data_IF_598837868907
#
_entry.id   IF_598837868907
#
_cell.length_a   1.000
_cell.length_b   1.000
_cell.length_c   1.000
_cell.angle_alpha   90.00
_cell.angle_beta   90.00
_cell.angle_gamma   90.00
#
_symmetry.space_group_name_H-M   'P 1'
#
loop_
_entity.id
_entity.type
_entity.pdbx_description
1 polymer ?
#
# COMPACT_ATOMS: atom_id res chain seq x y z
N UNK A 1 12.69 -17.48 -103.86
CA UNK A 1 12.12 -18.50 -102.89
C UNK A 1 12.64 -18.55 -101.81
N UNK A 2 11.92 -17.99 -100.92
CA UNK A 2 12.87 -17.71 -99.74
C UNK A 2 11.58 -18.14 -98.18
N UNK A 3 12.18 -19.35 -97.73
CA UNK A 3 11.35 -19.68 -96.51
C UNK A 3 12.06 -19.50 -95.08
N UNK A 4 11.25 -18.13 -94.43
CA UNK A 4 11.53 -17.54 -93.24
C UNK A 4 10.76 -18.85 -92.17
N UNK A 5 12.01 -19.39 -91.20
CA UNK A 5 11.57 -20.12 -90.32
C UNK A 5 11.27 -18.97 -88.91
N UNK A 6 10.47 -19.32 -88.76
CA UNK A 6 9.15 -18.60 -87.16
C UNK A 6 10.08 -19.36 -85.99
N UNK A 7 10.96 -19.05 -85.05
CA UNK A 7 11.31 -19.54 -84.05
C UNK A 7 10.71 -18.69 -83.10
N UNK A 8 9.64 -19.89 -82.20
CA UNK A 8 8.84 -19.48 -80.99
C UNK A 8 9.74 -19.21 -79.91
N UNK A 9 9.84 -18.05 -79.15
CA UNK A 9 10.32 -18.66 -78.01
C UNK A 9 9.12 -18.24 -76.57
N UNK A 10 9.45 -19.67 -76.04
CA UNK A 10 8.85 -19.74 -74.62
C UNK A 10 8.87 -19.11 -73.83
N UNK A 11 8.07 -18.13 -73.32
CA UNK A 11 8.52 -17.48 -72.29
C UNK A 11 8.15 -18.35 -70.78
N UNK A 12 8.98 -18.82 -70.25
CA UNK A 12 8.40 -19.47 -68.75
C UNK A 12 8.18 -18.81 -67.63
N UNK A 13 7.32 -18.23 -67.64
CA UNK A 13 7.14 -17.42 -65.92
C UNK A 13 7.00 -18.56 -64.96
N UNK A 14 8.51 -18.56 -64.36
CA UNK A 14 8.60 -18.52 -62.61
C UNK A 14 7.77 -18.14 -61.66
N UNK A 15 6.33 -18.42 -60.93
CA UNK A 15 5.73 -18.05 -59.96
C UNK A 15 6.63 -18.03 -59.10
N UNK A 16 6.98 -17.28 -58.23
CA UNK A 16 7.73 -17.36 -56.87
C UNK A 16 6.64 -17.04 -56.03
N UNK A 17 5.99 -18.27 -55.24
CA UNK A 17 4.58 -18.60 -54.19
C UNK A 17 6.28 -17.60 -52.62
N UNK A 18 5.81 -16.70 -52.45
CA UNK A 18 6.28 -15.89 -51.19
C UNK A 18 5.69 -16.62 -50.16
N UNK A 19 6.00 -17.50 -49.49
CA UNK A 19 5.38 -17.87 -48.18
C UNK A 19 5.14 -16.73 -47.27
N UNK A 20 4.29 -15.78 -46.83
CA UNK A 20 4.24 -14.61 -46.33
C UNK A 20 4.27 -15.36 -44.24
N UNK A 21 5.54 -15.66 -43.80
CA UNK A 21 5.28 -16.03 -42.34
C UNK A 21 4.90 -15.34 -41.62
N UNK A 22 3.72 -15.48 -40.85
CA UNK A 22 2.59 -14.86 -39.97
C UNK A 22 3.82 -14.00 -38.96
N UNK A 23 3.33 -12.87 -39.28
CA UNK A 23 3.99 -11.71 -38.16
C UNK A 23 3.80 -12.18 -36.87
N UNK A 24 4.14 -12.47 -36.10
CA UNK A 24 4.26 -12.24 -35.04
C UNK A 24 4.07 -11.67 -33.70
N UNK A 25 2.11 -11.35 -33.94
CA UNK A 25 1.96 -9.95 -33.19
C UNK A 25 2.05 -9.94 -31.99
N UNK A 26 2.92 -9.22 -31.63
CA UNK A 26 3.83 -8.81 -30.18
C UNK A 26 2.45 -8.21 -29.34
N UNK A 27 2.17 -8.95 -28.22
CA UNK A 27 1.01 -8.87 -27.57
C UNK A 27 1.37 -7.56 -26.50
N UNK A 28 0.21 -6.70 -26.88
CA UNK A 28 0.38 -5.36 -26.49
C UNK A 28 0.56 -5.62 -24.80
N UNK A 29 1.65 -4.56 -24.00
CA UNK A 29 1.37 -4.69 -22.81
C UNK A 29 0.58 -4.38 -21.71
N UNK A 30 0.28 -4.74 -21.07
CA UNK A 30 -0.91 -4.34 -20.54
C UNK A 30 -0.65 -3.67 -19.13
N UNK A 31 -1.01 -2.49 -19.21
CA UNK A 31 -0.78 -1.39 -17.69
C UNK A 31 -1.84 -1.82 -16.89
N UNK A 32 -1.70 -2.11 -15.42
CA UNK A 32 -2.20 -2.27 -14.13
C UNK A 32 -2.08 -0.44 -13.85
N UNK A 33 -3.28 -0.46 -13.61
CA UNK A 33 -3.55 1.15 -12.72
C UNK A 33 -3.92 1.04 -11.32
N UNK A 34 -3.21 1.39 -10.26
CA UNK A 34 -3.49 1.53 -8.66
C UNK A 34 -3.51 2.67 -8.42
N UNK A 35 -4.68 3.01 -7.66
CA UNK A 35 -4.41 4.42 -6.66
C UNK A 35 -5.01 4.15 -5.01
N UNK A 36 -3.94 4.78 -4.29
CA UNK A 36 -4.56 4.45 -2.71
C UNK A 36 -3.51 4.93 -1.64
N UNK A 37 -3.44 3.92 -1.16
CA UNK A 37 -2.62 4.09 0.52
C UNK A 37 -1.43 4.45 0.12
N UNK A 38 -0.93 5.27 0.94
CA UNK A 38 0.45 5.42 0.93
C UNK A 38 1.33 4.74 2.13
N UNK A 39 0.65 4.10 2.92
CA UNK A 39 1.32 3.16 3.82
C UNK A 39 1.59 1.89 3.59
N UNK A 40 0.78 1.62 2.12
CA UNK A 40 0.76 -0.27 1.42
C UNK A 40 1.42 0.26 0.74
N UNK A 41 1.75 1.63 0.17
CA UNK A 41 2.81 1.83 -1.49
C UNK A 41 4.39 1.00 -1.46
N UNK A 42 4.64 1.14 -0.22
CA UNK A 42 6.11 0.70 -0.54
C UNK A 42 5.89 -1.39 -0.80
N UNK A 43 5.25 -2.03 -0.15
CA UNK A 43 5.30 -3.45 -0.27
C UNK A 43 4.63 -3.05 -1.39
N UNK A 44 3.41 -2.62 -2.28
CA UNK A 44 3.27 -2.81 -3.44
C UNK A 44 3.63 -2.40 -4.30
N UNK A 45 4.76 -1.79 -4.11
CA UNK A 45 5.60 -1.56 -5.26
C UNK A 45 6.45 -1.93 -5.09
N UNK A 46 7.09 -3.02 -4.34
CA UNK A 46 8.23 -4.05 -4.65
C UNK A 46 7.17 -5.63 -5.01
N UNK A 47 5.59 -5.62 -4.37
CA UNK A 47 5.37 -6.70 -5.34
C UNK A 47 5.09 -6.49 -6.92
N UNK A 48 4.89 -5.01 -7.15
CA UNK A 48 4.59 -4.92 -8.77
C UNK A 48 5.66 -5.01 -9.21
N UNK A 49 6.97 -4.46 -9.06
CA UNK A 49 8.22 -4.77 -9.52
C UNK A 49 8.60 -6.23 -9.78
N UNK A 50 8.71 -7.04 -8.65
CA UNK A 50 9.02 -8.49 -8.95
C UNK A 50 7.77 -9.21 -9.76
N UNK A 51 6.65 -8.58 -9.92
CA UNK A 51 5.63 -9.39 -10.80
C UNK A 51 6.26 -9.09 -12.15
N UNK A 52 6.85 -7.69 -12.76
CA UNK A 52 7.13 -7.09 -13.90
C UNK A 52 8.43 -8.12 -14.41
N UNK A 53 9.58 -8.13 -13.23
CA UNK A 53 10.77 -9.32 -13.68
C UNK A 53 10.14 -10.17 -13.96
N UNK A 54 9.12 -10.90 -13.44
CA UNK A 54 8.70 -12.37 -13.80
C UNK A 54 8.11 -12.51 -14.88
N UNK A 55 7.35 -11.42 -15.09
CA UNK A 55 6.65 -11.63 -17.11
C UNK A 55 6.56 -10.13 -17.38
N UNK A 56 8.13 -10.03 -18.55
CA UNK A 56 8.60 -8.94 -18.71
C UNK A 56 7.86 -8.82 -20.35
N UNK A 57 7.58 -7.73 -20.25
CA UNK A 57 6.62 -7.02 -21.41
C UNK A 57 5.30 -7.50 -21.54
N UNK A 58 5.00 -8.43 -20.51
CA UNK A 58 2.87 -8.53 -20.33
C UNK A 58 2.38 -7.67 -19.70
N UNK A 59 3.12 -7.09 -18.57
CA UNK A 59 2.57 -6.00 -17.49
C UNK A 59 3.11 -4.59 -17.09
N UNK A 60 2.74 -3.67 -17.12
CA UNK A 60 3.04 -2.59 -16.35
C UNK A 60 2.31 -1.79 -15.51
N UNK A 61 2.89 -1.28 -14.84
CA UNK A 61 2.32 -0.68 -12.93
C UNK A 61 2.64 0.97 -13.25
N UNK A 62 1.26 1.08 -12.94
CA UNK A 62 1.35 2.59 -12.41
C UNK A 62 0.47 3.05 -10.82
N UNK A 63 1.30 3.02 -10.13
CA UNK A 63 1.10 3.31 -8.71
C UNK A 63 0.52 4.81 -8.23
N UNK A 64 -0.27 5.41 -7.95
CA UNK A 64 -0.62 6.27 -7.31
C UNK A 64 -1.06 6.62 -5.85
N UNK A 65 -0.51 7.64 -5.33
CA UNK A 65 -0.56 7.69 -3.58
C UNK A 65 -1.81 8.69 -3.43
N UNK A 66 -2.68 8.58 -2.56
CA UNK A 66 -3.57 10.00 -2.45
C UNK A 66 -4.70 9.51 -1.05
N UNK A 67 -3.98 8.11 -0.66
CA UNK A 67 -5.03 7.68 0.41
C UNK A 67 -5.79 6.99 0.14
N UNK A 68 -6.43 5.62 1.43
CA UNK A 68 -7.21 4.66 1.00
C UNK A 68 -8.96 4.68 0.72
N UNK A 69 -9.29 6.20 1.14
CA UNK A 69 -10.39 6.76 0.74
C UNK A 69 -10.28 7.41 -1.19
N UNK A 70 -9.40 7.25 -1.44
CA UNK A 70 -9.10 7.90 -3.39
C UNK A 70 -8.75 6.68 -4.20
N UNK A 71 -7.92 5.93 -3.40
CA UNK A 71 -8.30 4.47 -4.00
C UNK A 71 -9.39 3.50 -3.90
N UNK A 72 -10.45 3.70 -2.61
CA UNK A 72 -11.78 3.44 -3.17
C UNK A 72 -12.29 4.12 -3.91
N UNK A 73 -12.71 5.27 -4.03
CA UNK A 73 -13.51 5.99 -4.83
C UNK A 73 -12.96 5.82 -6.21
N UNK A 74 -11.67 5.70 -6.82
CA UNK A 74 -11.02 5.36 -8.24
C UNK A 74 -11.87 4.39 -8.40
N UNK A 75 -11.46 3.24 -8.11
CA UNK A 75 -11.91 2.01 -7.99
C UNK A 75 -13.28 1.81 -8.09
N UNK A 76 -14.39 2.03 -7.33
CA UNK A 76 -15.87 1.74 -7.62
C UNK A 76 -15.77 2.98 -8.83
N UNK A 77 -15.10 4.16 -9.43
CA UNK A 77 -15.78 5.07 -10.25
C UNK A 77 -15.09 4.27 -11.94
N UNK A 78 -14.04 3.06 -11.64
CA UNK A 78 -13.46 2.43 -13.11
C UNK A 78 -12.17 3.64 -13.28
N UNK A 79 -12.16 4.34 -12.93
CA UNK A 79 -10.43 5.36 -12.96
C UNK A 79 -9.55 4.51 -13.04
N UNK A 80 -9.05 3.18 -11.76
CA UNK A 80 -8.09 2.34 -11.90
C UNK A 80 -8.62 1.34 -11.99
N UNK A 81 -7.74 0.12 -11.93
CA UNK A 81 -7.78 -1.45 -12.23
C UNK A 81 -7.97 -2.05 -10.49
N UNK A 82 -6.85 -1.53 -9.47
CA UNK A 82 -7.04 -1.48 -8.10
C UNK A 82 -7.22 -0.28 -7.55
N UNK A 83 -7.90 -0.15 -6.38
CA UNK A 83 -7.55 0.46 -5.42
C UNK A 83 -7.06 -0.18 -3.76
N UNK A 84 -6.01 0.46 -3.48
CA UNK A 84 -4.92 0.24 -2.54
C UNK A 84 -5.33 0.52 -1.40
N UNK A 85 -5.84 -0.25 -0.77
CA UNK A 85 -6.90 0.12 0.67
C UNK A 85 -5.75 -0.71 1.91
N UNK A 86 -5.68 0.32 3.03
CA UNK A 86 -5.02 0.45 4.08
C UNK A 86 -5.83 0.40 5.83
N UNK A 87 -7.04 -0.03 5.55
CA UNK A 87 -7.82 -0.11 6.15
C UNK A 87 -8.87 -1.32 6.11
N UNK A 88 -9.60 -1.89 7.28
CA UNK A 88 -11.01 -3.17 6.74
C UNK A 88 -11.86 -2.56 5.84
N UNK A 89 -12.93 -2.83 5.52
CA UNK A 89 -14.24 -2.77 4.76
C UNK A 89 -15.21 -1.71 5.96
N UNK A 90 -15.10 -0.51 5.15
CA UNK A 90 -16.20 0.24 6.13
C UNK A 90 -18.01 0.06 5.37
N UNK A 91 -18.60 0.10 6.19
CA UNK A 91 -20.03 0.25 5.69
C UNK A 91 -20.57 0.82 4.66
N UNK A 92 -19.92 2.27 4.32
CA UNK A 92 -19.81 3.63 3.91
C UNK A 92 -19.26 3.35 2.53
N UNK A 93 -18.22 2.18 2.29
CA UNK A 93 -17.93 1.84 0.87
C UNK A 93 -19.28 1.72 0.37
N UNK A 94 -18.60 1.83 -1.06
CA UNK A 94 -19.34 1.67 -2.32
C UNK A 94 -19.90 0.24 -2.42
N UNK A 95 -21.57 -0.15 -2.60
CA UNK A 95 -21.50 -1.27 -3.00
C UNK A 95 -20.82 -2.14 -4.15
N UNK A 96 -20.46 -3.20 -4.11
CA UNK A 96 -20.19 -3.98 -5.21
C UNK A 96 -18.38 -4.06 -5.29
N UNK A 97 -17.84 -3.22 -4.02
CA UNK A 97 -16.18 -3.81 -4.05
C UNK A 97 -15.71 -4.93 -3.79
N UNK A 98 -14.45 -6.10 -4.06
CA UNK A 98 -14.36 -6.66 -3.57
C UNK A 98 -13.11 -6.65 -2.90
N UNK A 99 -12.74 -6.82 -1.54
CA UNK A 99 -11.33 -6.48 -0.89
C UNK A 99 -10.69 -7.77 -1.10
N UNK A 100 -9.32 -7.56 -1.62
CA UNK A 100 -8.35 -8.77 -0.98
C UNK A 100 -7.23 -8.56 -0.20
N UNK A 101 -7.47 -9.26 0.77
CA UNK A 101 -6.35 -8.76 2.03
C UNK A 101 -4.93 -9.23 1.57
N UNK A 102 -3.69 -8.28 1.43
CA UNK A 102 -2.45 -9.09 1.22
C UNK A 102 -1.13 -8.67 1.62
N UNK A 103 -1.79 -8.19 3.36
CA UNK A 103 -0.79 -8.42 4.13
C UNK A 103 -1.24 -7.92 5.60
N UNK A 104 -0.78 -8.43 6.86
CA UNK A 104 -0.69 -7.75 7.78
C UNK A 104 0.17 -6.26 8.23
N UNK A 105 -0.37 -5.04 9.30
CA UNK A 105 0.97 -4.45 9.40
C UNK A 105 0.25 -3.97 11.28
N UNK A 106 1.09 -3.50 12.22
CA UNK A 106 0.84 -2.73 13.17
C UNK A 106 0.75 -0.79 12.98
N UNK A 107 -0.14 -1.18 13.71
CA UNK A 107 -0.03 0.63 13.81
C UNK A 107 0.62 0.96 15.11
N UNK A 108 1.86 1.75 15.12
CA UNK A 108 2.64 2.06 16.10
C UNK A 108 2.41 3.53 16.40
N UNK A 109 2.27 3.43 17.41
CA UNK A 109 2.38 5.07 18.09
C UNK A 109 3.94 5.28 18.54
N UNK A 110 4.68 6.31 17.64
CA UNK A 110 5.53 7.38 17.65
C UNK A 110 5.82 8.65 17.87
N UNK A 111 6.94 8.63 18.74
CA UNK A 111 7.20 10.12 19.08
C UNK A 111 8.77 11.02 18.32
N UNK A 112 9.16 11.39 18.66
CA UNK A 112 10.52 11.87 18.25
C UNK A 112 11.66 11.10 19.04
N UNK A 113 12.62 10.91 18.58
CA UNK A 113 13.58 10.11 18.83
C UNK A 113 14.55 10.64 20.31
N UNK A 114 14.11 11.91 20.61
CA UNK A 114 15.05 12.48 21.69
C UNK A 114 13.79 12.39 22.94
N UNK A 115 12.59 12.10 22.66
CA UNK A 115 11.24 11.58 23.12
C UNK A 115 11.44 10.32 23.89
N UNK A 116 12.16 9.30 24.63
CA UNK A 116 12.22 8.35 25.08
C UNK A 116 11.20 7.34 25.55
N UNK A 117 10.00 7.74 25.55
CA UNK A 117 8.86 7.46 26.26
C UNK A 117 8.95 5.82 25.31
N UNK A 118 9.16 4.99 26.47
CA UNK A 118 9.17 3.28 26.06
C UNK A 118 7.34 2.82 25.97
N UNK A 119 6.38 3.23 26.57
CA UNK A 119 5.35 2.55 26.79
C UNK A 119 3.88 3.59 27.31
N UNK A 120 2.97 3.31 26.38
CA UNK A 120 1.79 4.46 26.79
C UNK A 120 0.67 2.99 27.05
N UNK A 121 -0.58 3.32 27.99
CA UNK A 121 -1.21 2.75 28.35
C UNK A 121 -2.59 3.36 27.05
N UNK A 122 -3.75 1.95 27.47
CA UNK A 122 -4.78 2.45 26.18
C UNK A 122 -5.34 4.26 26.99
N UNK A 123 -5.44 4.27 27.93
CA UNK A 123 -6.05 5.36 28.35
C UNK A 123 -5.10 7.04 28.48
N UNK A 124 -4.14 6.61 28.53
CA UNK A 124 -2.79 7.84 27.70
C UNK A 124 -2.98 8.02 26.12
N UNK A 125 -2.91 7.03 25.16
CA UNK A 125 -3.25 7.23 24.21
C UNK A 125 -4.30 7.52 23.85
N UNK A 126 -5.31 7.42 23.91
CA UNK A 126 -6.81 8.41 24.00
C UNK A 126 -6.85 9.67 24.48
N UNK A 127 -6.06 9.99 25.48
CA UNK A 127 -6.24 11.74 26.27
C UNK A 127 -5.46 11.85 25.48
N UNK A 128 -4.33 11.57 25.21
CA UNK A 128 -3.42 12.25 24.09
C UNK A 128 -3.74 12.43 22.51
N UNK A 129 -4.35 11.57 22.15
CA UNK A 129 -4.73 11.93 20.97
C UNK A 129 -6.44 12.50 20.31
N UNK A 130 -7.03 12.47 21.87
CA UNK A 130 -8.36 13.22 21.79
C UNK A 130 -7.77 14.53 22.39
N UNK A 131 -6.70 15.38 22.72
CA UNK A 131 -6.55 16.41 23.18
C UNK A 131 -6.58 16.63 23.98
N UNK A 132 -6.95 15.88 24.82
CA UNK A 132 -7.27 15.84 26.59
C UNK A 132 -6.10 15.80 27.88
N UNK A 133 -4.65 15.69 26.65
CA UNK A 133 -3.48 15.66 27.96
C UNK A 133 -2.69 16.54 26.55
N UNK A 134 -2.02 17.28 27.10
CA UNK A 134 -1.81 18.63 26.58
C UNK A 134 -0.12 18.95 26.49
N UNK A 135 0.23 18.13 27.56
CA UNK A 135 1.59 18.55 28.04
C UNK A 135 2.26 16.99 28.07
N UNK A 136 3.45 17.08 27.85
CA UNK A 136 4.53 15.99 28.43
C UNK A 136 4.82 15.72 29.51
N UNK A 137 4.57 16.92 30.31
CA UNK A 137 4.62 16.68 31.53
C UNK A 137 3.77 15.81 32.44
N UNK A 138 2.59 15.67 31.97
CA UNK A 138 1.21 14.87 32.53
C UNK A 138 1.42 13.93 31.95
N UNK A 139 2.24 13.15 30.91
CA UNK A 139 2.58 11.85 30.84
C UNK A 139 4.25 11.10 31.41
N UNK A 140 3.34 10.23 32.32
CA UNK A 140 4.94 9.17 33.30
C UNK A 140 5.28 8.52 31.83
N UNK A 141 6.58 8.77 32.28
CA UNK A 141 7.89 8.50 31.38
C UNK A 141 8.17 8.78 30.04
N UNK A 142 8.13 10.09 29.88
CA UNK A 142 8.19 11.12 28.53
C UNK A 142 9.53 12.22 28.96
N UNK A 143 10.52 11.80 28.40
CA UNK A 143 11.24 12.84 28.70
C UNK A 143 11.15 14.26 27.80
N UNK A 144 10.79 14.71 27.17
CA UNK A 144 9.93 15.89 26.75
C UNK A 144 8.78 16.22 27.80
N UNK A 145 9.61 17.33 27.65
CA UNK A 145 8.24 19.07 28.65
C UNK A 145 7.84 19.47 28.33
N UNK A 146 7.11 19.96 26.71
CA UNK A 146 6.61 21.04 26.29
C UNK A 146 5.22 20.77 25.94
N UNK A 147 4.91 21.16 25.31
CA UNK A 147 3.42 20.95 24.64
C UNK A 147 3.51 19.65 24.00
N UNK A 148 2.61 19.02 23.85
CA UNK A 148 2.32 18.09 23.08
C UNK A 148 1.95 18.07 21.48
N UNK A 149 2.37 18.36 20.57
CA UNK A 149 2.38 18.22 19.43
C UNK A 149 1.98 17.17 18.40
N UNK A 150 0.37 17.14 18.32
CA UNK A 150 -0.23 15.53 17.80
C UNK A 150 0.02 16.38 16.19
N UNK A 151 0.92 14.99 15.43
CA UNK A 151 0.85 14.62 14.01
C UNK A 151 -0.14 13.71 13.61
N UNK A 152 -1.48 13.92 12.59
CA UNK A 152 -1.83 13.04 12.25
C UNK A 152 -1.98 12.45 10.82
N UNK A 153 -2.92 11.71 10.17
CA UNK A 153 -3.31 11.81 8.77
C UNK A 153 -4.40 12.26 8.22
N UNK A 154 -4.16 13.46 6.82
CA UNK A 154 -5.60 13.78 6.58
C UNK A 154 -6.60 12.54 6.58
N UNK A 155 -7.84 12.85 6.47
CA UNK A 155 -9.07 12.13 6.93
C UNK A 155 -9.68 10.96 5.73
N UNK A 156 -8.88 10.73 4.48
CA UNK A 156 -8.75 10.08 3.14
C UNK A 156 -7.84 8.82 4.00
N UNK A 157 -6.68 9.18 4.61
CA UNK A 157 -6.14 7.78 4.96
C UNK A 157 -6.70 6.63 5.96
N UNK A 158 -6.48 5.12 5.13
CA UNK A 158 -7.06 4.21 5.81
C UNK A 158 -6.56 4.14 7.18
N UNK A 159 -5.16 4.62 7.45
CA UNK A 159 -4.26 4.38 8.69
C UNK A 159 -4.91 5.34 9.91
N UNK A 160 -5.63 6.30 9.84
CA UNK A 160 -6.21 6.79 10.62
C UNK A 160 -7.59 6.44 11.18
N UNK A 161 -8.16 6.20 10.29
CA UNK A 161 -9.61 5.03 10.26
C UNK A 161 -9.39 3.69 11.36
N UNK A 162 -7.70 2.94 10.95
CA UNK A 162 -7.82 1.97 11.59
C UNK A 162 -7.40 2.41 12.78
N UNK A 163 -6.67 3.25 12.81
CA UNK A 163 -6.04 3.96 14.50
C UNK A 163 -6.70 4.54 15.38
N UNK A 164 -7.99 5.21 14.83
CA UNK A 164 -8.91 5.36 15.67
C UNK A 164 -10.16 4.12 16.12
N UNK A 165 -10.32 2.83 15.22
CA UNK A 165 -10.61 1.99 15.52
C UNK A 165 -10.34 1.08 16.47
N UNK A 166 -8.82 0.67 16.08
CA UNK A 166 -7.95 -0.08 17.22
C UNK A 166 -7.37 0.53 18.16
N UNK A 167 -6.71 1.85 18.31
CA UNK A 167 -6.12 2.11 19.92
C UNK A 167 -6.96 3.60 20.13
N UNK A 168 -7.62 4.32 19.55
CA UNK A 168 -8.60 5.52 19.74
C UNK A 168 -9.94 4.77 20.49
N UNK A 169 -10.84 3.47 20.56
CA UNK A 169 -11.79 2.95 21.49
C UNK A 169 -12.67 3.50 20.13
N UNK A 170 -12.59 4.25 18.63
CA UNK A 170 -13.71 4.65 17.78
C UNK A 170 -13.60 6.16 17.97
N UNK A 171 -12.91 6.98 18.55
CA UNK A 171 -12.93 8.34 19.24
C UNK A 171 -11.65 8.80 17.42
N UNK A 172 -12.44 9.86 17.28
CA UNK A 172 -11.72 10.82 16.33
C UNK A 172 -10.51 11.60 17.44
N UNK A 173 -9.54 11.74 16.38
CA UNK A 173 -8.24 12.44 16.78
C UNK A 173 -8.75 14.02 16.82
N UNK A 174 -8.08 14.79 17.60
CA UNK A 174 -8.35 15.80 17.78
C UNK A 174 -7.91 17.09 16.68
N UNK A 175 -9.20 18.12 16.53
CA UNK A 175 -8.77 18.72 15.43
C UNK A 175 -7.61 20.04 15.41
N UNK A 176 -6.94 19.67 16.95
CA UNK A 176 -5.67 20.13 17.08
C UNK A 176 -4.52 19.50 16.56
N UNK A 177 -4.77 18.54 15.48
CA UNK A 177 -3.37 17.52 15.48
C UNK A 177 -3.37 17.99 14.04
N UNK A 178 -1.32 18.36 13.40
CA UNK A 178 -1.43 19.00 12.33
C UNK A 178 -1.62 17.18 11.08
N UNK A 179 -2.38 18.21 10.32
CA UNK A 179 -3.02 16.52 9.66
C UNK A 179 -1.79 16.83 8.05
N UNK A 180 -1.48 15.40 7.67
CA UNK A 180 -0.30 15.29 6.91
C UNK A 180 -0.92 14.16 5.99
N UNK A 181 -0.78 14.43 4.35
CA UNK A 181 -0.96 13.52 3.34
C UNK A 181 -0.76 12.27 3.14
N UNK A 182 0.78 12.07 3.86
CA UNK A 182 1.45 10.63 3.61
C UNK A 182 2.03 10.33 4.60
N UNK A 183 2.44 9.28 5.19
CA UNK A 183 3.02 8.66 5.96
C UNK A 183 4.47 9.05 6.04
N UNK A 184 4.83 9.48 4.96
CA UNK A 184 6.21 9.74 4.83
C UNK A 184 6.21 10.98 5.39
N UNK A 185 5.42 12.18 5.28
CA UNK A 185 5.62 13.78 5.69
C UNK A 185 5.37 13.34 7.06
N UNK A 186 4.37 12.46 7.39
CA UNK A 186 4.09 12.18 8.93
C UNK A 186 5.52 11.60 10.07
N UNK A 187 6.01 10.93 9.24
CA UNK A 187 7.19 10.19 9.79
C UNK A 187 8.45 11.84 9.87
N UNK A 188 8.69 12.39 8.69
CA UNK A 188 9.74 13.22 8.60
C UNK A 188 8.82 14.60 9.77
N UNK A 189 7.53 14.83 10.00
CA UNK A 189 6.97 15.43 11.30
C UNK A 189 7.73 15.49 12.60
N UNK A 190 7.52 14.06 12.82
CA UNK A 190 7.51 13.72 13.74
C UNK A 190 8.87 13.41 14.04
N UNK A 191 10.06 13.24 13.41
CA UNK A 191 11.47 13.69 13.04
C UNK A 191 12.06 14.95 13.84
N UNK A 192 11.59 15.68 12.93
CA UNK A 192 11.98 17.47 12.92
C UNK A 192 11.19 17.42 14.52
N UNK A 193 10.54 17.23 15.35
CA UNK A 193 9.56 17.88 16.43
C UNK A 193 9.94 16.96 17.75
N UNK A 194 11.00 17.71 18.57
CA UNK A 194 11.10 16.86 19.94
C UNK A 194 10.10 17.10 20.38
N UNK A 195 8.72 17.45 20.79
CA UNK A 195 7.75 17.67 20.93
C UNK A 195 6.66 16.32 19.97
N UNK A 196 7.29 15.58 19.03
CA UNK A 196 6.06 15.49 18.22
C UNK A 196 5.36 14.35 18.53
N UNK A 197 4.10 13.59 18.48
CA UNK A 197 3.58 12.74 18.72
C UNK A 197 2.43 12.27 17.07
N UNK A 198 2.37 11.01 16.30
CA UNK A 198 2.19 10.53 15.68
C UNK A 198 1.80 9.40 15.78
N UNK A 199 1.67 8.61 14.40
CA UNK A 199 1.49 7.21 14.27
C UNK A 199 1.66 6.48 12.53
N UNK A 200 2.04 5.37 12.49
CA UNK A 200 2.87 5.19 11.21
C UNK A 200 2.70 3.71 11.41
N UNK A 201 2.94 2.94 9.94
CA UNK A 201 2.84 1.69 9.94
C UNK A 201 4.04 0.77 10.72
N UNK A 202 4.24 -0.12 10.95
CA UNK A 202 5.27 -0.70 11.45
C UNK A 202 6.81 -0.74 10.97
N UNK A 203 6.28 -0.90 9.66
CA UNK A 203 7.30 -0.44 8.40
C UNK A 203 7.82 1.14 8.33
N UNK A 204 6.55 2.04 8.49
CA UNK A 204 7.35 3.79 8.60
C UNK A 204 8.29 3.80 9.60
N UNK A 205 7.38 3.30 10.82
CA UNK A 205 7.79 3.64 11.91
C UNK A 205 9.74 3.10 11.93
N UNK A 206 10.00 1.90 11.10
CA UNK A 206 11.25 1.28 11.12
C UNK A 206 12.01 1.64 10.17
N UNK A 207 11.51 2.43 9.03
CA UNK A 207 12.74 3.51 8.61
C UNK A 207 13.49 4.84 8.58
N UNK A 208 13.29 5.21 10.41
CA UNK A 208 13.41 6.29 10.69
C UNK A 208 13.67 7.05 11.70
N UNK A 209 14.25 7.85 12.47
CA UNK A 209 14.74 8.40 13.52
C UNK A 209 13.52 8.48 14.10
N UNK A 210 12.69 8.04 14.57
CA UNK A 210 11.34 8.19 15.51
C UNK A 210 12.01 7.34 16.63
N UNK A 211 11.45 7.13 17.45
CA UNK A 211 11.37 6.13 18.88
C UNK A 211 9.74 5.65 18.67
N UNK A 212 9.37 4.38 18.37
CA UNK A 212 8.52 3.74 18.71
C UNK A 212 7.96 3.04 19.53
N UNK A 213 7.17 3.75 20.09
CA UNK A 213 6.39 3.09 21.50
C UNK A 213 5.48 2.34 21.85
N UNK A 214 5.53 0.83 22.43
CA UNK A 214 4.95 0.05 23.40
C UNK A 214 3.46 0.50 23.33
N UNK A 215 2.48 0.16 23.02
CA UNK A 215 1.21 0.06 23.71
C UNK A 215 0.67 -1.04 24.21
N UNK A 216 0.64 -0.40 25.76
CA UNK A 216 0.19 -1.14 26.95
C UNK A 216 0.91 -2.49 27.11
N UNK A 217 2.54 -2.02 27.24
CA UNK A 217 3.41 -3.05 27.31
C UNK A 217 3.86 -4.19 26.10
N UNK A 218 3.10 -3.63 25.17
CA UNK A 218 3.43 -4.86 23.61
C UNK A 218 4.15 -3.54 22.97
N UNK A 219 5.25 -3.99 22.57
CA UNK A 219 6.07 -3.27 21.43
C UNK A 219 5.72 -3.59 19.86
N UNK A 220 5.48 -2.44 19.49
CA UNK A 220 4.67 -2.57 17.54
C UNK A 220 5.99 -3.19 16.81
N UNK A 221 6.06 -4.48 16.23
CA UNK A 221 6.97 -4.88 15.60
C UNK A 221 6.26 -5.89 14.58
N UNK A 222 6.99 -6.36 13.72
CA UNK A 222 6.57 -7.38 13.33
C UNK A 222 6.64 -8.99 13.95
N UNK A 223 7.08 -8.89 14.89
CA UNK A 223 6.92 -10.58 15.89
C UNK A 223 5.60 -10.23 16.80
N UNK A 224 5.43 -9.12 16.99
CA UNK A 224 3.89 -9.05 17.97
C UNK A 224 2.95 -9.00 16.90
N UNK A 225 2.98 -8.55 15.78
CA UNK A 225 1.65 -8.21 15.16
C UNK A 225 1.91 -9.85 14.12
N UNK A 226 2.81 -10.54 14.07
CA UNK A 226 2.48 -11.53 13.88
C UNK A 226 1.85 -12.68 14.52
N UNK A 227 2.13 -12.65 15.69
CA UNK A 227 1.60 -13.39 16.94
C UNK A 227 0.48 -13.10 17.17
N UNK A 228 0.13 -11.72 16.84
CA UNK A 228 -1.63 -10.96 17.38
C UNK A 228 -0.84 -10.78 18.71
N UNK A 229 -0.50 -10.49 19.33
CA UNK A 229 -0.51 -9.74 20.64
C UNK A 229 -0.62 -8.32 20.53
N UNK A 230 0.21 -7.89 19.91
CA UNK A 230 -0.15 -6.54 19.09
C UNK A 230 -1.86 -6.09 19.24
N UNK A 231 -2.56 -4.85 20.10
CA UNK A 231 -3.58 -4.77 19.61
C UNK A 231 -3.96 -3.99 18.46
N UNK A 232 -2.90 -3.04 17.39
CA UNK A 232 -3.15 -2.14 16.74
C UNK A 232 -3.03 -2.97 15.20
N UNK A 233 -3.51 -3.90 14.98
CA UNK A 233 -3.07 -5.00 13.90
C UNK A 233 -4.09 -4.44 12.66
N UNK A 234 -3.42 -3.98 11.56
CA UNK A 234 -4.94 -3.82 10.53
C UNK A 234 -4.32 -4.71 9.12
N UNK A 235 -4.94 -4.94 8.23
CA UNK A 235 -4.64 -4.93 6.97
C UNK A 235 -4.35 -3.93 6.07
N UNK A 236 -3.62 -4.56 4.67
CA UNK A 236 -3.59 -4.26 3.39
C UNK A 236 -4.43 -4.53 2.63
N UNK A 237 -4.97 -4.07 1.74
CA UNK A 237 -5.81 -4.53 0.87
C UNK A 237 -5.57 -4.29 -0.64
N UNK A 238 -5.99 -4.71 -1.73
CA UNK A 238 -5.99 -4.45 -3.23
C UNK A 238 -7.32 -4.45 -2.82
N UNK A 239 -8.10 -3.84 -3.93
CA UNK A 239 -9.70 -3.63 -3.96
C UNK A 239 -9.69 -3.13 -5.35
N UNK A 240 -11.19 -4.46 -6.06
CA UNK A 240 -11.55 -4.06 -7.03
C UNK A 240 -13.46 -3.86 -7.45
N UNK A 241 -13.52 -3.27 -8.20
CA UNK A 241 -15.07 -3.43 -8.88
C UNK A 241 -15.59 -4.74 -9.39
N UNK A 242 -16.46 -5.30 -8.41
CA UNK A 242 -17.02 -7.06 -8.36
C UNK A 242 -15.54 -7.84 -8.31
N UNK A 243 -15.68 -9.21 -8.81
CA UNK A 243 -14.69 -10.18 -8.52
C UNK A 243 -13.87 -9.62 -9.49
N UNK A 244 -12.64 -9.25 -9.27
CA UNK A 244 -10.79 -9.49 -9.90
C UNK A 244 -11.19 -10.02 -11.20
N UNK A 245 -10.86 -9.48 -12.19
CA UNK A 245 -11.18 -10.35 -13.56
C UNK A 245 -9.07 -9.56 -14.24
N UNK A 246 -8.92 -10.65 -15.47
CA UNK A 246 -7.56 -10.23 -16.03
C UNK A 246 -6.47 -9.78 -15.67
N UNK A 247 -5.77 -8.69 -15.27
CA UNK A 247 -4.62 -8.34 -15.09
C UNK A 247 -4.80 -8.06 -13.60
N UNK A 248 -5.72 -7.73 -12.93
CA UNK A 248 -5.67 -7.76 -11.80
C UNK A 248 -6.06 -8.86 -10.77
N UNK A 249 -6.59 -9.79 -11.28
CA UNK A 249 -7.13 -11.45 -11.16
C UNK A 249 -5.40 -12.02 -11.02
N UNK A 250 -4.92 -11.61 -11.99
CA UNK A 250 -3.56 -12.80 -12.24
C UNK A 250 -2.53 -12.09 -11.19
N UNK A 251 -2.43 -10.66 -11.21
CA UNK A 251 -1.65 -10.13 -10.10
C UNK A 251 -2.10 -10.25 -8.48
N UNK A 252 -3.33 -10.22 -8.06
CA UNK A 252 -3.41 -10.54 -6.98
C UNK A 252 -3.75 -12.31 -6.36
N UNK A 253 -3.83 -12.96 -7.28
CA UNK A 253 -3.82 -14.33 -7.09
C UNK A 253 -2.45 -15.00 -7.00
N UNK A 254 -1.37 -14.23 -7.97
CA UNK A 254 -0.27 -14.37 -7.66
C UNK A 254 0.49 -13.61 -6.50
N UNK A 255 -0.21 -12.46 -5.61
CA UNK A 255 0.06 -12.07 -4.27
C UNK A 255 -0.53 -13.46 -3.13
N UNK A 256 -1.25 -13.68 -3.26
CA UNK A 256 -2.05 -14.82 -2.58
C UNK A 256 -1.41 -16.27 -2.46
N UNK A 257 -0.82 -16.96 -4.04
CA UNK A 257 -0.36 -18.07 -3.86
C UNK A 257 1.10 -18.07 -4.16
N UNK A 258 1.60 -17.00 -4.72
CA UNK A 258 3.04 -17.22 -4.67
C UNK A 258 4.39 -16.79 -3.56
N UNK A 259 5.24 -18.12 -3.19
CA UNK A 259 6.00 -18.28 -2.58
C UNK A 259 7.34 -16.72 -2.33
N UNK A 260 7.44 -16.20 -4.06
CA UNK A 260 7.90 -14.65 -4.22
C UNK A 260 7.53 -13.91 -3.49
N UNK A 261 6.04 -13.91 -3.56
CA UNK A 261 5.45 -12.75 -3.69
C UNK A 261 5.24 -12.69 -1.71
N UNK A 262 5.24 -13.67 -0.98
CA UNK A 262 5.08 -14.27 0.43
C UNK A 262 6.57 -14.13 1.21
N UNK A 263 7.72 -13.90 0.89
CA UNK A 263 8.82 -13.99 0.44
C UNK A 263 9.21 -12.23 0.65
N UNK A 264 8.46 -11.41 -0.01
CA UNK A 264 8.46 -10.12 -0.08
C UNK A 264 7.56 -9.30 1.46
N UNK A 265 6.57 -10.25 1.12
CA UNK A 265 5.82 -9.54 2.53
C UNK A 265 6.53 -9.84 3.29
N UNK A 266 7.03 -11.19 4.12
CA UNK A 266 7.76 -11.65 5.09
C UNK A 266 9.05 -11.26 5.65
N UNK A 267 9.75 -9.78 4.89
CA UNK A 267 10.80 -9.12 4.96
C UNK A 267 10.25 -8.22 6.02
N UNK A 268 8.83 -7.40 6.02
CA UNK A 268 8.73 -6.59 6.49
C UNK A 268 7.10 -6.27 7.14
N UNK A 269 6.69 -7.00 6.58
CA UNK A 269 5.21 -7.30 6.97
C UNK A 269 4.80 -8.53 7.33
N UNK A 270 3.61 -8.67 7.78
CA UNK A 270 2.74 -10.05 7.96
C UNK A 270 1.82 -10.36 6.77
N UNK A 271 2.34 -12.22 6.50
CA UNK A 271 1.47 -12.73 5.29
C UNK A 271 0.05 -13.09 5.89
N UNK A 272 -0.78 -12.68 4.72
CA UNK A 272 -2.24 -13.33 5.69
C UNK A 272 -2.36 -14.70 5.42
N UNK A 273 -2.18 -15.51 6.70
CA UNK A 273 -2.40 -17.22 6.89
C UNK A 273 -4.28 -17.65 5.95
N UNK A 274 -3.60 -18.12 5.13
CA UNK A 274 -5.15 -19.07 4.20
C UNK A 274 -5.71 -20.00 5.25
#
# INVERSE_FOLDING_TARGET
MNRYRRLSVALAVAGVLGVAAPAAASAATTTVTISGATASYPLVSLLAQKYVKLFPRKYRFKIAQGGAQIGINDVAAGRVTIGDVSRDPLPSDPAGLVFYPIAKYGICVVTNKANTLSNLTPAQVVSIFTGKTRSWSQVSGATATGTIDLISRTSVAGVLTSFQTLLLEGKKVSSLASELSSEGLLRQAVENDPNGIGFLSNYGASLGAVNSVSFNGVACNQTTVASGQYAGIARFYEVTKGKATGAASAFIGWIESSAAARKIISSQWVPITQ
#
